data_IF_320348767148
#
_entry.id   IF_320348767148
#
_cell.length_a   1.000
_cell.length_b   1.000
_cell.length_c   1.000
_cell.angle_alpha   90.00
_cell.angle_beta   90.00
_cell.angle_gamma   90.00
#
_symmetry.space_group_name_H-M   'P 1'
#
loop_
_entity.id
_entity.type
_entity.pdbx_description
1 polymer ?
#
# COMPACT_ATOMS: atom_id res chain seq x y z
N UNK A 1 -10.95 -5.43 -7.44
CA UNK A 1 -9.80 -5.59 -7.36
C UNK A 1 -9.77 -6.77 -6.80
N UNK A 2 -8.60 -7.68 -7.12
CA UNK A 2 -8.42 -9.20 -6.38
C UNK A 2 -7.53 -8.71 -5.44
N UNK A 3 -7.52 -10.15 -4.57
CA UNK A 3 -6.13 -10.05 -4.03
C UNK A 3 -4.53 -9.73 -4.39
N UNK A 4 -4.38 -10.01 -6.16
CA UNK A 4 -3.39 -10.33 -6.36
C UNK A 4 -3.13 -8.70 -7.03
N UNK A 5 -4.11 -8.15 -7.06
CA UNK A 5 -4.07 -6.42 -7.66
C UNK A 5 -3.51 -5.81 -6.21
N UNK A 6 -3.68 -6.22 -5.27
CA UNK A 6 -3.48 -5.47 -4.18
C UNK A 6 -1.81 -6.24 -3.62
N UNK A 7 -1.56 -6.95 -3.77
CA UNK A 7 -0.50 -7.34 -3.62
C UNK A 7 0.33 -6.78 -4.53
N UNK A 8 0.40 -6.61 -6.07
CA UNK A 8 1.20 -5.83 -6.95
C UNK A 8 1.12 -4.69 -6.65
N UNK A 9 0.10 -4.19 -6.01
CA UNK A 9 0.48 -2.61 -5.92
C UNK A 9 1.52 -2.34 -4.73
N UNK A 10 1.13 -3.04 -3.69
CA UNK A 10 2.01 -3.15 -2.85
C UNK A 10 3.76 -3.61 -3.01
N UNK A 11 3.91 -4.60 -3.24
CA UNK A 11 4.89 -5.14 -4.36
C UNK A 11 6.10 -4.12 -4.46
N UNK A 12 4.82 -2.90 -5.51
CA UNK A 12 5.51 -2.20 -6.45
C UNK A 12 6.22 -0.70 -5.57
N UNK A 13 5.10 -0.81 -4.63
CA UNK A 13 5.41 0.58 -3.62
C UNK A 13 7.09 0.24 -2.80
N UNK A 14 6.72 -1.21 -2.09
CA UNK A 14 7.87 -1.75 -1.57
C UNK A 14 9.27 -1.73 -2.51
N UNK A 15 9.20 -1.59 -3.07
CA UNK A 15 10.40 -2.06 -4.37
C UNK A 15 10.70 -1.08 -5.00
N UNK A 16 9.97 0.47 -5.06
CA UNK A 16 10.05 1.42 -5.56
C UNK A 16 11.23 2.42 -4.93
N UNK A 17 12.05 2.93 -5.91
CA UNK A 17 12.88 3.71 -5.51
C UNK A 17 13.03 4.92 -6.09
N UNK A 18 11.46 5.74 -5.63
CA UNK A 18 10.72 6.73 -5.59
C UNK A 18 11.03 7.21 -4.26
N UNK A 19 11.26 6.40 -3.49
CA UNK A 19 10.70 6.92 -1.98
C UNK A 19 12.87 6.85 -1.50
N UNK A 20 13.18 7.80 -0.90
CA UNK A 20 14.47 7.81 -0.49
C UNK A 20 14.53 7.57 1.16
N UNK A 21 13.07 7.95 1.80
CA UNK A 21 13.08 7.84 3.39
C UNK A 21 11.56 6.31 3.58
N UNK A 22 12.05 5.95 4.57
CA UNK A 22 10.34 5.16 5.43
C UNK A 22 9.54 5.97 5.35
N UNK A 23 9.48 7.39 5.87
CA UNK A 23 8.97 7.77 5.63
C UNK A 23 7.70 8.00 4.68
N UNK A 24 8.63 8.52 3.99
CA UNK A 24 7.86 8.61 2.25
C UNK A 24 7.10 7.66 2.26
N UNK A 25 7.45 6.24 1.77
CA UNK A 25 6.97 5.11 1.30
C UNK A 25 5.91 5.21 2.11
N UNK A 26 5.77 5.02 3.98
CA UNK A 26 4.35 5.12 4.61
C UNK A 26 3.74 5.73 4.37
N UNK A 27 3.62 7.03 4.29
CA UNK A 27 3.20 8.25 4.07
C UNK A 27 1.97 8.26 2.75
N UNK A 28 2.78 7.57 1.78
CA UNK A 28 2.13 6.91 0.16
C UNK A 28 1.53 5.95 0.13
N UNK A 29 2.03 5.37 1.24
CA UNK A 29 1.11 3.94 1.42
C UNK A 29 -0.01 3.91 2.42
N UNK A 30 -0.12 4.97 3.16
CA UNK A 30 -1.49 4.99 3.83
C UNK A 30 -2.43 6.13 2.71
N UNK A 31 -2.01 6.48 1.80
CA UNK A 31 -3.28 7.36 1.18
C UNK A 31 -3.42 6.50 0.57
N UNK A 32 -3.05 5.91 -0.84
CA UNK A 32 -3.41 4.44 -1.40
C UNK A 32 -4.58 3.61 -0.51
N UNK A 33 -3.71 3.25 0.77
CA UNK A 33 -4.80 2.46 1.60
C UNK A 33 -6.02 2.87 1.86
N UNK A 34 -5.87 4.24 2.18
CA UNK A 34 -7.43 4.60 2.91
C UNK A 34 -8.11 5.04 1.44
N UNK A 35 -7.65 5.81 0.18
CA UNK A 35 -8.53 5.28 -1.07
C UNK A 35 -9.10 4.22 -1.59
N UNK A 36 -8.49 3.22 -1.09
CA UNK A 36 -8.95 1.41 -1.63
C UNK A 36 -10.04 1.20 -0.59
N UNK A 37 -10.01 1.52 0.66
CA UNK A 37 -10.51 1.31 1.68
C UNK A 37 -12.17 1.73 1.71
N UNK A 38 -12.26 3.10 0.57
CA UNK A 38 -12.95 4.36 0.68
C UNK A 38 -13.88 2.67 -0.56
N UNK A 39 -13.73 2.71 -1.38
CA UNK A 39 -13.96 1.79 -2.83
C UNK A 39 -14.52 0.09 -2.46
N UNK A 40 -13.56 -0.48 -1.19
CA UNK A 40 -14.30 -1.87 -0.84
C UNK A 40 -13.63 -1.94 0.88
N UNK A 41 -14.94 -1.74 1.29
CA UNK A 41 -14.67 -1.79 3.01
C UNK A 41 -14.01 -2.98 3.40
N UNK A 42 -13.59 -3.84 2.92
CA UNK A 42 -13.17 -4.82 3.57
C UNK A 42 -12.07 -4.90 3.33
N UNK A 43 -11.41 -4.17 2.71
CA UNK A 43 -9.93 -4.10 3.14
C UNK A 43 -9.02 -3.72 3.90
N UNK A 44 -8.34 -4.28 4.07
CA UNK A 44 -7.03 -4.41 5.44
C UNK A 44 -6.16 -3.58 5.30
N UNK A 45 -6.39 -2.27 5.97
CA UNK A 45 -4.95 -1.21 5.49
C UNK A 45 -3.51 -1.83 6.40
N UNK A 46 -4.17 -2.16 7.42
CA UNK A 46 -2.85 -2.86 8.22
C UNK A 46 -1.94 -3.99 7.73
N UNK A 47 -2.57 -4.98 6.72
CA UNK A 47 -1.97 -6.22 6.28
C UNK A 47 -0.93 -5.64 5.00
N UNK A 48 -2.31 -4.25 4.28
CA UNK A 48 -1.73 -3.73 2.92
C UNK A 48 -0.20 -2.83 3.35
N UNK A 49 0.16 -2.34 4.51
CA UNK A 49 1.03 -1.26 4.83
C UNK A 49 2.11 -2.41 5.10
N UNK A 50 1.86 -3.91 5.57
CA UNK A 50 3.35 -4.45 5.95
C UNK A 50 3.40 -5.11 4.43
N UNK A 51 2.52 -5.53 3.58
CA UNK A 51 3.04 -5.52 2.49
C UNK A 51 4.19 -4.98 1.39
N UNK A 52 3.66 -3.72 2.37
CA UNK A 52 4.66 -2.41 1.49
C UNK A 52 5.96 -2.15 1.85
N UNK A 53 5.71 -3.05 3.15
CA UNK A 53 7.38 -2.92 3.88
C UNK A 53 7.11 -1.91 4.75
N UNK A 54 6.64 -1.44 5.71
CA UNK A 54 5.62 -0.56 6.07
C UNK A 54 5.86 -0.71 7.79
#
# INVERSE_FOLDING_TARGET
>A
MTRKDFQLIADTIKTSMAFVEDTQRQCFALDIAHGLKETNPRFDIGRFLKACGC
#
